data_IF_408279597783
#
_entry.id   IF_408279597783
#
_cell.length_a   1.000
_cell.length_b   1.000
_cell.length_c   1.000
_cell.angle_alpha   90.00
_cell.angle_beta   90.00
_cell.angle_gamma   90.00
#
_symmetry.space_group_name_H-M   'P 1'
#
loop_
_entity.id
_entity.type
_entity.pdbx_description
1 polymer ?
#
# COMPACT_ATOMS: atom_id res chain seq x y z
N UNK A 1 0.51 12.38 -18.92
CA UNK A 1 0.23 11.32 -18.37
C UNK A 1 -0.07 11.00 -16.90
N UNK A 2 -1.38 10.64 -17.12
CA UNK A 2 -2.18 10.48 -15.36
C UNK A 2 -1.13 9.13 -14.54
N UNK A 3 -0.11 9.64 -13.73
CA UNK A 3 0.37 7.99 -12.82
C UNK A 3 0.16 8.78 -11.41
N UNK A 4 0.14 7.30 -11.07
CA UNK A 4 -0.10 7.22 -9.22
C UNK A 4 1.00 6.15 -8.41
N UNK A 5 1.41 7.02 -7.80
CA UNK A 5 1.68 5.87 -6.36
C UNK A 5 1.40 5.95 -5.21
N UNK A 6 0.71 4.53 -4.86
CA UNK A 6 -0.25 4.74 -3.73
C UNK A 6 0.66 4.03 -2.29
N UNK A 7 0.86 5.12 -1.26
CA UNK A 7 1.26 4.37 -0.40
C UNK A 7 0.55 3.96 1.20
N UNK A 8 1.49 3.44 1.90
CA UNK A 8 0.49 3.01 3.25
C UNK A 8 1.15 2.94 4.50
N UNK A 9 1.30 4.18 5.63
CA UNK A 9 2.46 3.63 6.20
C UNK A 9 1.88 4.28 7.61
N UNK A 10 2.80 4.41 8.83
CA UNK A 10 2.09 4.51 10.20
C UNK A 10 2.82 5.61 10.62
N UNK A 11 1.72 6.79 11.31
CA UNK A 11 1.60 8.15 11.57
C UNK A 11 2.30 8.04 12.83
N UNK A 12 2.36 7.11 13.80
CA UNK A 12 2.84 7.44 14.62
C UNK A 12 4.12 6.51 15.08
N UNK A 13 4.96 5.76 14.26
CA UNK A 13 6.17 5.34 14.01
C UNK A 13 7.20 6.31 13.52
N UNK A 14 8.55 7.23 14.25
CA UNK A 14 9.43 7.63 13.92
C UNK A 14 10.29 6.59 13.23
N UNK A 15 9.97 5.63 12.31
CA UNK A 15 10.80 4.41 12.23
C UNK A 15 11.33 4.31 11.00
N UNK A 16 12.46 3.39 10.34
CA UNK A 16 13.43 3.80 9.23
C UNK A 16 12.34 4.06 8.24
N UNK A 17 11.57 2.13 8.45
CA UNK A 17 10.82 1.81 7.34
C UNK A 17 9.88 3.26 6.10
N UNK A 18 8.91 3.66 6.97
CA UNK A 18 8.40 5.15 6.10
C UNK A 18 9.54 6.08 5.47
N UNK A 19 11.28 6.00 5.75
CA UNK A 19 12.40 6.96 4.88
C UNK A 19 12.12 5.94 3.29
N UNK A 20 12.06 4.87 3.41
CA UNK A 20 12.44 4.56 2.09
C UNK A 20 11.01 4.95 1.23
N UNK A 21 9.87 4.81 1.36
CA UNK A 21 8.71 4.77 0.84
C UNK A 21 8.37 6.21 0.52
N UNK A 22 9.03 7.48 1.42
CA UNK A 22 8.96 8.77 1.04
C UNK A 22 10.26 8.99 0.10
N UNK A 23 11.13 8.27 0.13
CA UNK A 23 12.45 8.30 -0.77
C UNK A 23 11.62 8.41 -2.04
N UNK A 24 11.27 7.19 -2.36
CA UNK A 24 10.68 6.54 -3.59
C UNK A 24 9.33 8.00 -4.26
N UNK A 25 8.80 8.17 -3.20
CA UNK A 25 7.40 8.78 -3.28
C UNK A 25 8.55 10.34 -3.96
N UNK A 26 9.57 10.82 -3.30
CA UNK A 26 10.25 12.19 -3.24
C UNK A 26 10.67 12.05 -4.92
N UNK A 27 11.21 10.68 -5.49
CA UNK A 27 11.72 10.40 -6.82
C UNK A 27 10.70 10.88 -7.87
N UNK A 28 9.20 10.07 -7.87
CA UNK A 28 8.48 10.16 -8.56
C UNK A 28 7.98 11.08 -8.75
N UNK A 29 7.59 12.22 -7.95
CA UNK A 29 7.17 13.28 -7.66
C UNK A 29 8.20 14.40 -8.59
N UNK A 30 9.15 14.07 -8.95
CA UNK A 30 9.91 14.47 -10.22
C UNK A 30 8.99 14.45 -11.43
N UNK A 31 8.80 13.17 -11.83
CA UNK A 31 8.36 12.43 -13.02
C UNK A 31 6.43 13.22 -13.13
N UNK A 32 6.00 13.97 -12.09
CA UNK A 32 4.43 14.19 -11.87
C UNK A 32 3.79 12.93 -11.90
N UNK A 33 4.38 11.88 -10.86
CA UNK A 33 3.39 11.13 -10.33
C UNK A 33 2.63 11.72 -9.18
N UNK A 34 1.16 11.28 -8.93
CA UNK A 34 0.34 12.24 -8.14
C UNK A 34 0.10 10.87 -6.62
N UNK A 35 0.67 11.23 -5.46
CA UNK A 35 1.18 10.96 -4.35
C UNK A 35 -0.35 10.31 -3.79
N UNK A 36 -0.60 9.26 -3.54
CA UNK A 36 -1.58 8.94 -2.88
C UNK A 36 -1.65 8.07 -1.81
N UNK A 37 -1.07 8.86 -0.78
CA UNK A 37 -0.99 8.00 0.95
C UNK A 37 -2.41 8.39 1.75
N UNK A 38 -2.10 6.62 2.48
CA UNK A 38 -2.96 6.60 3.39
C UNK A 38 -2.28 6.20 4.58
N UNK A 39 -2.34 7.09 5.93
CA UNK A 39 -2.10 6.45 7.22
C UNK A 39 -3.13 5.65 8.23
N UNK A 40 -2.77 5.00 8.91
CA UNK A 40 -2.96 4.65 10.06
C UNK A 40 -2.68 4.81 11.40
N UNK A 41 -3.46 4.85 12.82
CA UNK A 41 -2.51 5.34 13.69
C UNK A 41 -2.34 4.20 14.24
N UNK A 42 -1.45 3.71 15.30
CA UNK A 42 -1.07 2.57 15.95
C UNK A 42 -1.85 2.51 17.24
N UNK A 43 -2.54 1.88 17.79
CA UNK A 43 -3.26 1.87 19.01
C UNK A 43 -4.88 0.97 18.86
N UNK A 44 -5.69 0.72 20.16
CA UNK A 44 -7.07 0.08 19.89
C UNK A 44 -7.91 0.58 18.75
N UNK A 45 -8.04 1.84 18.22
CA UNK A 45 -8.77 2.37 17.54
C UNK A 45 -8.49 2.08 15.48
N UNK A 46 -6.76 1.37 15.34
CA UNK A 46 -6.69 1.19 14.77
C UNK A 46 -7.58 0.28 13.62
N UNK A 47 -8.08 -0.71 14.07
CA UNK A 47 -8.81 -1.74 13.10
C UNK A 47 -10.44 -0.84 12.96
N UNK A 48 -10.71 -0.44 13.54
CA UNK A 48 -11.82 0.53 13.13
C UNK A 48 -11.68 1.45 11.94
N UNK A 49 -10.47 2.16 12.30
CA UNK A 49 -10.26 3.28 11.33
C UNK A 49 -10.07 2.37 10.21
N UNK A 50 -8.96 1.62 9.95
CA UNK A 50 -8.43 0.43 8.97
C UNK A 50 -9.61 -0.06 8.17
N UNK A 51 -10.71 -0.04 8.86
CA UNK A 51 -12.01 -0.89 8.22
C UNK A 51 -12.40 0.17 7.09
N UNK A 52 -13.13 1.74 8.08
CA UNK A 52 -13.53 2.78 7.44
C UNK A 52 -12.59 2.83 5.79
N UNK A 53 -11.31 3.36 6.47
CA UNK A 53 -10.26 3.46 5.55
C UNK A 53 -10.31 2.36 3.95
N UNK A 54 -10.64 1.38 4.50
CA UNK A 54 -10.83 0.32 3.92
C UNK A 54 -11.98 0.24 2.52
N UNK A 55 -12.91 0.24 3.12
CA UNK A 55 -14.46 0.54 3.08
C UNK A 55 -14.67 1.91 1.99
N UNK A 56 -14.47 2.85 2.16
CA UNK A 56 -14.68 3.91 1.88
C UNK A 56 -13.45 4.91 1.04
N UNK A 57 -12.58 5.17 2.24
CA UNK A 57 -11.39 6.03 1.54
C UNK A 57 -10.55 5.94 0.62
N UNK A 58 -9.75 4.33 0.58
CA UNK A 58 -9.47 3.80 -0.53
C UNK A 58 -9.94 3.85 -1.97
N UNK A 59 -10.94 3.23 -1.82
CA UNK A 59 -11.93 3.32 -3.12
C UNK A 59 -12.49 4.36 -4.02
N UNK A 60 -12.65 5.65 -2.86
CA UNK A 60 -12.83 6.81 -3.27
C UNK A 60 -12.00 7.40 -3.61
N UNK A 61 -10.82 7.32 -2.84
CA UNK A 61 -9.30 8.18 -3.42
C UNK A 61 -8.81 7.34 -4.86
N UNK A 62 -8.63 6.46 -4.85
CA UNK A 62 -7.84 5.52 -5.76
C UNK A 62 -9.39 6.07 -7.03
N UNK A 63 -10.74 5.93 -6.94
CA UNK A 63 -11.59 6.65 -8.10
C UNK A 63 -10.75 7.23 -9.12
N UNK A 64 -10.03 6.82 -10.19
CA UNK A 64 -10.16 7.40 -11.67
C UNK A 64 -9.55 6.70 -12.66
N UNK A 65 -9.12 7.05 -13.64
CA UNK A 65 -8.56 6.57 -14.91
C UNK A 65 -6.84 6.92 -15.31
N UNK A 66 -5.93 6.03 -14.72
CA UNK A 66 -4.71 5.82 -14.24
C UNK A 66 -3.83 5.08 -15.57
N UNK A 67 -2.87 5.60 -16.23
CA UNK A 67 -1.94 5.16 -17.14
C UNK A 67 -0.94 4.25 -16.28
N UNK A 68 -0.43 4.43 -15.47
CA UNK A 68 0.55 3.77 -14.48
C UNK A 68 -0.13 4.22 -13.20
N UNK A 69 0.09 2.95 -12.42
CA UNK A 69 -0.10 2.82 -10.72
C UNK A 69 0.81 1.94 -10.15
N UNK A 70 1.34 2.75 -9.31
CA UNK A 70 2.72 1.89 -8.42
C UNK A 70 1.84 1.89 -7.07
N UNK A 71 1.87 0.55 -6.82
CA UNK A 71 1.91 0.58 -5.17
C UNK A 71 3.18 -0.26 -4.61
N UNK A 72 3.24 0.50 -3.23
CA UNK A 72 4.18 0.08 -2.37
C UNK A 72 3.72 -0.53 -1.28
N UNK A 73 4.42 -1.93 -1.24
CA UNK A 73 3.75 -3.24 -0.90
C UNK A 73 5.18 -3.72 0.05
N UNK A 74 4.37 -3.45 1.50
CA UNK A 74 3.78 -3.99 1.78
C UNK A 74 2.54 -2.88 2.41
N UNK A 75 1.46 -2.94 2.44
CA UNK A 75 0.74 -1.74 3.51
C UNK A 75 0.55 -2.26 4.66
N UNK A 76 -0.83 -2.17 5.58
CA UNK A 76 -1.05 -2.90 7.02
C UNK A 76 -1.02 -4.02 7.08
N UNK A 77 -2.12 -4.84 6.37
CA UNK A 77 -2.99 -6.15 6.61
C UNK A 77 -2.97 -6.56 4.84
N UNK A 78 -3.03 -7.93 5.01
CA UNK A 78 -3.56 -8.32 3.74
C UNK A 78 -4.95 -8.05 3.28
N UNK A 79 -5.87 -7.60 3.86
CA UNK A 79 -7.35 -7.14 3.18
C UNK A 79 -6.99 -5.86 3.06
N UNK A 80 -6.60 -5.05 3.55
CA UNK A 80 -5.94 -3.55 2.57
C UNK A 80 -5.06 -3.86 2.00
N UNK A 81 -4.10 -4.70 1.22
CA UNK A 81 -3.74 -5.11 0.43
C UNK A 81 -4.47 -5.38 -1.01
N UNK A 82 -5.26 -6.42 -0.37
CA UNK A 82 -6.05 -6.37 -1.19
C UNK A 82 -7.47 -5.87 -1.93
N UNK A 83 -7.56 -4.55 -1.28
CA UNK A 83 -8.37 -4.16 -1.60
C UNK A 83 -8.03 -3.24 -2.20
N UNK A 84 -6.80 -2.24 -2.37
CA UNK A 84 -5.73 -1.63 -2.58
C UNK A 84 -5.64 -2.17 -4.45
N UNK A 85 -5.15 -3.49 -4.42
CA UNK A 85 -4.92 -3.95 -5.55
C UNK A 85 -6.19 -3.98 -6.85
N UNK A 86 -6.98 -4.16 -5.85
CA UNK A 86 -8.54 -4.24 -6.76
C UNK A 86 -9.01 -3.11 -7.08
N UNK A 87 -8.54 -1.64 -6.34
CA UNK A 87 -8.74 -0.83 -6.98
C UNK A 87 -8.44 -0.26 -8.06
N UNK A 88 -6.66 -0.25 -8.05
CA UNK A 88 -5.89 -0.15 -8.65
C UNK A 88 -5.89 -1.03 -10.26
N UNK A 89 -6.26 -2.29 -10.04
CA UNK A 89 -5.90 -3.11 -11.41
C UNK A 89 -7.42 -2.47 -12.13
N UNK A 90 -8.51 -2.01 -11.42
CA UNK A 90 -10.00 -1.70 -12.35
C UNK A 90 -9.53 0.07 -13.03
N UNK A 91 -9.16 0.66 -11.86
CA UNK A 91 -8.80 2.04 -12.53
C UNK A 91 -7.44 2.72 -13.18
N UNK A 92 -6.67 1.64 -13.23
CA UNK A 92 -5.28 1.74 -14.11
C UNK A 92 -5.55 1.21 -14.66
N UNK A 93 -4.49 1.43 -16.29
CA UNK A 93 -3.66 0.81 -17.36
C UNK A 93 -2.85 -0.06 -16.89
N UNK A 94 -1.47 -0.27 -16.42
CA UNK A 94 -0.51 -0.64 -15.98
C UNK A 94 -0.57 -0.37 -14.38
N UNK A 95 -0.53 -1.81 -13.44
CA UNK A 95 0.07 -2.07 -12.42
C UNK A 95 1.19 -2.19 -12.09
N UNK A 96 2.32 -1.69 -11.17
CA UNK A 96 3.80 -1.97 -10.77
C UNK A 96 3.73 -2.55 -9.59
N UNK A 97 4.05 -3.24 -9.18
CA UNK A 97 4.37 -3.51 -7.29
C UNK A 97 5.71 -3.37 -7.10
N UNK A 98 5.89 -2.32 -5.99
CA UNK A 98 6.65 -2.07 -5.85
C UNK A 98 7.18 -2.67 -3.85
N UNK A 99 7.75 -3.70 -3.80
CA UNK A 99 8.06 -4.66 -2.75
C UNK A 99 9.50 -3.55 -2.25
N UNK A 100 8.77 -3.47 -0.91
CA UNK A 100 9.90 -3.20 0.14
C UNK A 100 10.64 -3.63 1.10
N UNK A 101 8.86 -4.88 1.39
CA UNK A 101 9.52 -5.76 2.22
C UNK A 101 8.40 -6.79 1.42
N UNK A 102 9.25 -8.06 2.05
CA UNK A 102 8.12 -10.06 2.46
C UNK A 102 7.76 -10.21 3.36
N UNK A 103 7.00 -9.82 4.29
CA UNK A 103 6.60 -10.65 5.49
C UNK A 103 6.64 -12.08 5.32
N UNK A 104 6.90 -12.73 4.79
CA UNK A 104 7.13 -14.29 4.46
C UNK A 104 9.10 -14.66 4.53
N UNK A 105 9.52 -13.46 4.19
CA UNK A 105 11.20 -13.63 4.21
C UNK A 105 11.67 -13.19 5.19
N UNK A 106 10.78 -12.43 6.60
CA UNK A 106 10.89 -12.18 7.52
C UNK A 106 10.92 -13.10 8.57
N UNK A 107 11.32 -13.97 9.07
CA UNK A 107 11.30 -14.87 9.86
C UNK A 107 10.81 -14.43 10.98
N UNK A 108 9.62 -14.73 11.05
CA UNK A 108 8.69 -15.14 12.41
C UNK A 108 8.99 -16.78 13.29
N UNK A 109 9.66 -16.07 14.05
CA UNK A 109 10.54 -17.48 15.21
C UNK A 109 9.31 -18.33 15.11
N UNK A 110 7.90 -18.56 14.83
CA UNK A 110 6.81 -19.09 14.99
C UNK A 110 6.80 -20.21 14.16
N UNK A 111 6.74 -21.69 13.95
CA UNK A 111 7.51 -22.54 13.51
C UNK A 111 6.04 -22.96 13.04
N UNK A 112 5.18 -22.22 12.06
CA UNK A 112 4.40 -22.92 10.94
C UNK A 112 4.88 -22.16 9.61
N UNK A 113 5.02 -23.89 8.65
CA UNK A 113 5.20 -23.79 7.60
C UNK A 113 4.22 -22.67 6.66
N UNK A 114 4.73 -21.99 5.54
CA UNK A 114 3.87 -20.64 5.15
C UNK A 114 3.65 -21.22 3.31
N UNK A 115 2.43 -21.68 2.77
CA UNK A 115 2.34 -22.12 1.61
C UNK A 115 2.00 -20.94 1.10
N UNK A 116 2.66 -20.12 0.02
CA UNK A 116 2.30 -19.09 -0.97
C UNK A 116 1.27 -19.08 -1.69
N UNK A 117 0.17 -19.13 -1.46
CA UNK A 117 -1.07 -18.87 -1.89
C UNK A 117 -1.21 -17.07 -3.14
N UNK A 118 -0.41 -16.97 -3.82
CA UNK A 118 -0.07 -15.63 -4.42
C UNK A 118 -1.09 -15.34 -5.67
N UNK A 119 -1.60 -16.59 -5.67
CA UNK A 119 -2.11 -16.38 -7.54
C UNK A 119 -3.61 -17.13 -7.48
N UNK A 120 -4.55 -16.65 -6.51
CA UNK A 120 -6.31 -16.99 -6.81
C UNK A 120 -7.18 -15.48 -6.56
#
# INVERSE_FOLDING_TARGET
MNNIIVSMYNKSQNEAGPKAKIDVENFLKIYDFKIQDFYFYGGRRAELVSYRQSLFDIPFRLKGRYENAIFQYPALNERTNKVIMRNLKKNSQKVYILIHDLESLRFKNDGNNFELDLLN
#
